data_IF_142666256515
#
_entry.id   IF_142666256515
#
_cell.length_a   1.000
_cell.length_b   1.000
_cell.length_c   1.000
_cell.angle_alpha   90.00
_cell.angle_beta   90.00
_cell.angle_gamma   90.00
#
_symmetry.space_group_name_H-M   'P 1'
#
loop_
_entity.id
_entity.type
_entity.pdbx_description
1 polymer ?
#
# COMPACT_ATOMS: atom_id res chain seq x y z
N UNK A 1 -12.28 -6.11 4.85
CA UNK A 1 -12.56 -5.69 3.47
C UNK A 1 -13.15 -4.16 3.09
N UNK A 2 -13.33 -3.85 1.72
CA UNK A 2 -13.13 -3.01 1.54
C UNK A 2 -14.38 -2.08 2.14
N UNK A 3 -15.61 -2.63 2.27
CA UNK A 3 -17.00 -2.39 2.99
C UNK A 3 -16.22 -1.91 4.42
N UNK A 4 -15.41 -2.90 4.90
CA UNK A 4 -15.38 -2.36 6.58
C UNK A 4 -14.18 -1.18 6.26
N UNK A 5 -13.84 -1.01 5.34
CA UNK A 5 -12.89 -0.15 5.37
C UNK A 5 -13.13 1.16 5.11
N UNK A 6 -14.28 1.43 4.67
CA UNK A 6 -14.72 2.91 4.02
C UNK A 6 -14.57 4.01 4.80
N UNK A 7 -15.27 3.35 5.56
CA UNK A 7 -15.78 4.79 7.05
C UNK A 7 -14.55 4.84 7.68
N UNK A 8 -13.60 4.02 7.75
CA UNK A 8 -12.46 4.10 8.61
C UNK A 8 -11.45 5.37 8.06
N UNK A 9 -11.77 6.01 9.57
CA UNK A 9 -10.29 7.45 8.89
C UNK A 9 -8.94 6.51 8.98
N UNK A 10 -8.11 5.60 9.31
CA UNK A 10 -6.79 5.91 8.62
C UNK A 10 -7.33 5.31 6.98
N UNK A 11 -7.91 4.43 6.68
CA UNK A 11 -7.89 4.29 5.24
C UNK A 11 -8.22 5.91 4.49
N UNK A 12 -9.10 6.55 5.06
CA UNK A 12 -9.85 7.72 4.14
C UNK A 12 -8.40 8.43 4.30
N UNK A 13 -8.19 9.35 5.21
CA UNK A 13 -6.53 9.80 5.33
C UNK A 13 -5.45 9.58 4.61
N UNK A 14 -5.14 7.67 4.53
CA UNK A 14 -4.15 7.55 3.06
C UNK A 14 -4.50 7.21 1.95
N UNK A 15 -6.14 7.60 1.77
CA UNK A 15 -6.66 7.38 0.24
C UNK A 15 -6.21 8.65 -0.42
N UNK A 16 -6.21 10.16 1.17
CA UNK A 16 -6.33 11.44 1.08
C UNK A 16 -4.87 12.25 0.74
N UNK A 17 -3.91 11.23 1.53
CA UNK A 17 -2.92 11.29 1.03
C UNK A 17 -2.26 10.82 -0.36
N UNK A 18 -2.30 10.04 -0.61
CA UNK A 18 -2.02 9.05 -1.83
C UNK A 18 -2.19 8.20 -2.99
N UNK A 19 -3.70 8.13 -2.73
CA UNK A 19 -4.39 7.43 -3.51
C UNK A 19 -5.25 7.92 -4.58
N UNK A 20 -6.10 9.40 -4.25
CA UNK A 20 -6.86 9.91 -5.25
C UNK A 20 -6.34 11.07 -5.97
N UNK A 21 -5.05 11.52 -5.17
CA UNK A 21 -4.18 12.70 -5.34
C UNK A 21 -3.21 12.44 -6.80
N UNK A 22 -3.21 13.02 -7.85
CA UNK A 22 -2.20 12.78 -8.93
C UNK A 22 -1.03 13.25 -8.81
N UNK A 23 0.15 12.79 -9.00
CA UNK A 23 1.64 13.08 -8.36
C UNK A 23 1.50 14.94 -8.70
N UNK A 24 1.53 15.65 -7.88
CA UNK A 24 1.67 17.04 -7.70
C UNK A 24 2.56 17.50 -8.40
N UNK A 25 2.72 18.84 -8.97
CA UNK A 25 3.47 19.32 -9.72
C UNK A 25 4.47 19.98 -8.43
N UNK A 26 5.91 19.43 -8.80
CA UNK A 26 6.62 20.04 -8.15
C UNK A 26 7.11 18.84 -7.12
N UNK A 27 6.79 18.08 -7.48
CA UNK A 27 6.85 17.29 -6.10
C UNK A 27 7.79 15.64 -6.69
N UNK A 28 8.89 15.43 -6.16
CA UNK A 28 9.41 14.35 -7.17
C UNK A 28 9.12 13.27 -6.67
N UNK A 29 9.51 12.24 -7.43
CA UNK A 29 9.21 10.88 -7.45
C UNK A 29 10.10 10.26 -5.76
N UNK A 30 11.00 10.81 -5.65
CA UNK A 30 11.45 10.30 -4.28
C UNK A 30 10.11 10.90 -3.13
N UNK A 31 9.63 11.81 -3.37
CA UNK A 31 8.88 12.52 -2.10
C UNK A 31 7.72 11.72 -1.98
N UNK A 32 7.11 11.15 -3.44
CA UNK A 32 5.84 10.52 -3.14
C UNK A 32 6.49 9.51 -2.56
N UNK A 33 7.92 8.38 -2.93
CA UNK A 33 7.65 7.34 -2.97
C UNK A 33 7.74 7.25 -1.17
N UNK A 34 8.46 8.31 -0.55
CA UNK A 34 8.58 8.56 0.99
C UNK A 34 6.97 8.17 1.70
N UNK A 35 6.34 9.15 1.05
CA UNK A 35 4.77 9.43 1.51
C UNK A 35 4.19 8.39 1.31
N UNK A 36 3.88 7.57 0.17
CA UNK A 36 3.30 6.59 0.16
C UNK A 36 3.65 5.40 1.23
N UNK A 37 5.17 5.29 1.18
CA UNK A 37 5.60 4.39 2.25
C UNK A 37 4.93 4.50 3.76
N UNK A 38 4.93 5.78 3.69
CA UNK A 38 4.67 6.25 5.04
C UNK A 38 3.34 6.11 5.68
N UNK A 39 2.53 5.83 4.73
CA UNK A 39 1.18 6.24 4.60
C UNK A 39 0.64 4.79 4.73
N UNK A 40 1.08 4.04 3.87
CA UNK A 40 0.86 2.36 3.65
C UNK A 40 1.51 1.80 5.23
N UNK A 41 2.77 1.86 6.07
CA UNK A 41 3.03 1.56 7.02
C UNK A 41 1.70 1.74 8.05
N UNK A 42 1.29 3.17 8.47
CA UNK A 42 0.42 3.86 8.75
C UNK A 42 -1.22 2.96 8.71
N UNK A 43 -1.29 2.74 7.65
CA UNK A 43 -2.51 2.08 7.57
C UNK A 43 -2.06 0.46 7.68
N UNK A 44 -1.42 -0.01 7.40
CA UNK A 44 -1.24 -1.47 7.76
C UNK A 44 -1.55 -1.91 9.68
N UNK A 45 -0.53 -0.80 10.33
CA UNK A 45 -0.14 -0.85 11.77
C UNK A 45 -1.93 -0.68 12.08
N UNK A 46 -2.15 0.73 11.27
CA UNK A 46 -4.19 0.32 11.95
C UNK A 46 -5.00 -0.53 11.88
N UNK A 47 -4.41 -1.23 10.45
CA UNK A 47 -5.46 -2.79 10.72
C UNK A 47 -4.90 -3.91 11.56
N UNK A 48 -4.16 -3.67 11.64
CA UNK A 48 -3.31 -4.83 12.20
C UNK A 48 -4.29 -4.71 13.80
N UNK A 49 -4.21 -3.36 14.40
CA UNK A 49 -4.72 -2.95 15.84
C UNK A 49 -5.77 -2.97 15.87
N UNK A 50 -6.88 -3.00 14.75
CA UNK A 50 -8.25 -3.61 14.25
C UNK A 50 -8.79 -4.80 14.48
N UNK A 51 -7.50 -5.74 13.77
CA UNK A 51 -7.02 -7.24 14.05
C UNK A 51 -8.10 -7.66 12.97
N UNK A 52 -7.74 -6.51 11.71
CA UNK A 52 -8.49 -6.69 10.30
C UNK A 52 -7.43 -7.77 9.56
N UNK A 53 -7.90 -9.12 9.21
CA UNK A 53 -7.60 -10.26 8.69
C UNK A 53 -7.59 -10.00 7.25
N UNK A 54 -8.32 -9.42 6.53
CA UNK A 54 -7.75 -9.03 5.14
C UNK A 54 -8.79 -8.04 4.91
N UNK A 55 -7.93 -6.81 4.21
CA UNK A 55 -8.46 -5.79 3.29
C UNK A 55 -8.14 -5.35 2.32
N UNK A 56 -8.75 -4.69 1.40
CA UNK A 56 -8.35 -4.30 -0.15
C UNK A 56 -8.60 -3.06 -0.28
N UNK A 57 -7.35 -2.27 -1.11
CA UNK A 57 -7.46 -0.87 -1.33
C UNK A 57 -7.57 -0.87 -3.06
N UNK A 58 -8.27 -0.01 -2.87
CA UNK A 58 -8.63 0.76 -4.38
C UNK A 58 -7.79 1.96 -4.85
N UNK A 59 -6.69 1.67 -5.09
CA UNK A 59 -5.74 3.27 -5.70
C UNK A 59 -5.16 3.46 -7.15
N UNK A 60 -4.67 4.47 -7.18
CA UNK A 60 -4.08 4.40 -8.45
C UNK A 60 -3.11 3.70 -8.88
N UNK A 61 -2.66 3.27 -9.85
CA UNK A 61 -1.49 2.18 -10.04
C UNK A 61 -0.25 2.48 -9.78
N UNK A 62 -0.13 3.64 -9.58
CA UNK A 62 1.27 4.48 -9.18
C UNK A 62 1.61 4.18 -7.73
N UNK A 63 0.48 4.21 -6.62
CA UNK A 63 0.39 3.82 -5.12
C UNK A 63 0.88 2.43 -5.41
N UNK A 64 0.00 1.76 -6.24
CA UNK A 64 0.49 0.38 -5.68
C UNK A 64 1.90 -0.04 -6.15
N UNK A 65 2.69 0.71 -7.12
CA UNK A 65 3.53 0.15 -7.55
C UNK A 65 4.87 0.83 -6.59
N UNK A 66 4.73 1.77 -5.94
CA UNK A 66 5.29 2.47 -4.97
C UNK A 66 5.52 1.69 -3.76
N UNK A 67 4.08 0.72 -2.96
CA UNK A 67 4.01 -0.02 -2.40
C UNK A 67 4.33 -1.48 -2.24
N UNK A 68 4.71 -1.96 -3.27
CA UNK A 68 5.54 -3.25 -3.84
C UNK A 68 6.65 -3.09 -4.11
N UNK A 69 7.05 -1.76 -4.11
CA UNK A 69 8.81 -1.29 -4.88
C UNK A 69 9.33 -1.24 -3.34
N UNK A 70 8.05 -0.92 -2.07
CA UNK A 70 9.01 -0.56 -0.86
C UNK A 70 9.21 -2.06 -0.17
N UNK A 71 7.69 -2.88 -0.46
CA UNK A 71 7.74 -3.60 0.69
C UNK A 71 7.77 -4.86 0.17
N UNK A 72 8.09 -5.68 -1.43
CA UNK A 72 7.72 -6.78 -1.74
C UNK A 72 8.86 -7.51 -1.06
N UNK A 73 8.81 -8.46 -0.12
CA UNK A 73 10.08 -9.59 -0.11
C UNK A 73 11.00 -9.81 -1.53
N UNK A 74 10.85 -9.55 -2.56
CA UNK A 74 11.57 -10.57 -3.56
C UNK A 74 12.11 -9.25 -3.89
N UNK A 75 11.94 -7.59 -3.66
CA UNK A 75 12.28 -6.47 -3.85
C UNK A 75 12.22 -6.20 -5.34
N UNK A 76 12.75 -5.47 -5.87
CA UNK A 76 12.12 -4.61 -7.46
C UNK A 76 11.82 -3.28 -7.39
N UNK A 77 12.28 -2.93 -8.43
CA UNK A 77 11.93 -1.35 -8.54
C UNK A 77 10.57 -1.00 -9.06
N UNK A 78 10.52 0.05 -9.65
CA UNK A 78 9.13 0.65 -8.91
C UNK A 78 8.37 -0.09 -10.78
N UNK A 79 8.87 0.39 -11.75
CA UNK A 79 8.45 -0.04 -12.78
C UNK A 79 8.16 -1.69 -13.21
N UNK A 80 8.58 -2.46 -12.18
CA UNK A 80 8.58 -3.88 -12.78
C UNK A 80 7.19 -4.51 -11.97
N UNK A 81 6.42 -3.59 -10.96
CA UNK A 81 5.40 -3.61 -10.32
C UNK A 81 4.39 -3.36 -11.69
N UNK A 82 4.12 -2.81 -12.71
CA UNK A 82 3.30 -2.36 -13.59
C UNK A 82 1.94 -3.08 -13.46
N UNK A 83 0.89 -2.15 -13.72
CA UNK A 83 -0.61 -2.96 -13.04
C UNK A 83 -1.32 -1.88 -14.04
N UNK A 84 -2.20 -3.18 -15.26
CA UNK A 84 -3.25 -2.63 -15.79
C UNK A 84 -4.56 -1.87 -14.87
N UNK A 85 -5.12 -0.99 -15.55
CA UNK A 85 -6.65 -0.68 -15.49
C UNK A 85 -7.47 -1.76 -14.99
N UNK A 86 -8.19 -1.82 -13.44
CA UNK A 86 -8.89 -3.03 -13.45
C UNK A 86 -7.83 -4.47 -12.65
N UNK A 87 -6.45 -4.36 -12.84
CA UNK A 87 -5.91 -5.06 -12.26
C UNK A 87 -5.48 -4.67 -10.85
N UNK A 88 -4.62 -5.72 -10.25
CA UNK A 88 -4.08 -5.62 -8.94
C UNK A 88 -3.26 -6.69 -8.70
N UNK A 89 -3.09 -6.56 -7.55
CA UNK A 89 -2.50 -7.55 -6.94
C UNK A 89 -2.74 -8.22 -5.40
N UNK A 90 -2.42 -9.41 -5.32
CA UNK A 90 -3.17 -9.90 -3.57
C UNK A 90 -1.52 -10.36 -2.92
N UNK A 91 -1.31 -9.93 -1.72
CA UNK A 91 -0.21 -10.46 -1.03
C UNK A 91 -0.71 -10.04 0.91
N UNK A 92 0.73 -10.97 1.48
CA UNK A 92 0.37 -11.17 2.93
C UNK A 92 1.75 -10.55 3.64
N UNK A 93 0.55 -9.58 4.57
CA UNK A 93 2.01 -9.13 5.55
C UNK A 93 1.34 -10.27 7.30
N UNK A 94 2.79 -10.20 7.80
CA UNK A 94 2.68 -11.59 8.56
C UNK A 94 3.02 -10.26 10.10
N UNK A 95 1.76 -10.24 10.70
CA UNK A 95 1.68 -9.36 11.80
C UNK A 95 2.78 -9.34 12.75
N UNK A 96 3.35 -10.66 12.90
CA UNK A 96 4.36 -10.76 14.03
C UNK A 96 5.83 -10.28 13.17
N UNK A 97 6.04 -10.48 12.08
CA UNK A 97 7.06 -9.59 11.92
C UNK A 97 6.91 -8.62 11.41
N UNK A 98 5.67 -7.89 11.03
CA UNK A 98 5.49 -6.25 10.42
C UNK A 98 6.24 -5.78 11.81
N UNK A 99 5.86 -5.84 13.25
CA UNK A 99 5.13 -4.97 14.36
C UNK A 99 6.74 -5.32 14.85
N UNK A 100 7.68 -6.28 14.31
CA UNK A 100 8.88 -6.47 14.69
C UNK A 100 10.10 -5.54 14.00
N UNK A 101 9.58 -5.02 12.82
CA UNK A 101 10.02 -4.00 12.29
C UNK A 101 10.60 -4.82 10.67
N UNK A 102 10.64 -6.00 10.72
CA UNK A 102 10.42 -6.59 9.53
C UNK A 102 9.43 -6.65 8.64
N UNK A 103 8.96 -5.30 7.62
CA UNK A 103 7.86 -4.85 6.94
C UNK A 103 8.04 -5.11 5.50
N UNK A 104 7.52 -6.25 5.23
CA UNK A 104 7.70 -7.07 3.87
C UNK A 104 6.19 -7.69 3.47
N UNK A 105 5.81 -7.51 1.97
CA UNK A 105 4.83 -8.28 1.88
C UNK A 105 5.15 -9.50 0.67
N UNK A 106 4.74 -10.77 1.03
CA UNK A 106 4.94 -11.97 0.54
C UNK A 106 3.85 -12.77 -0.10
N UNK A 107 3.92 -13.49 -0.86
CA UNK A 107 3.25 -14.56 -1.46
C UNK A 107 2.10 -13.32 -2.33
N UNK A 108 3.23 -12.28 -3.01
CA UNK A 108 2.71 -11.84 -3.80
C UNK A 108 1.78 -11.81 -5.47
N UNK A 109 0.96 -12.18 -5.68
CA UNK A 109 0.37 -12.71 -6.67
C UNK A 109 -0.77 -11.48 -7.72
N UNK A 110 -0.49 -11.65 -9.05
CA UNK A 110 -1.21 -10.95 -10.06
C UNK A 110 -2.64 -11.54 -9.84
N UNK A 111 -3.26 -10.24 -9.69
CA UNK A 111 -4.86 -10.76 -9.60
C UNK A 111 -5.57 -10.78 -11.19
#
# INVERSE_FOLDING_TARGET
>A
NYEELKDDPGYQRWLDSNGTIPFPEGEGQETFFERTRLGFEQMMEHLMDLQCREAAFVVHGGTIMAVLSAFSQTGGEFYDWQVSNGSGYSAIAEEGSWRQGKKQLTEIERL
#
